data_IF_789372735753
#
_entry.id   IF_789372735753
#
_cell.length_a   1.000
_cell.length_b   1.000
_cell.length_c   1.000
_cell.angle_alpha   90.00
_cell.angle_beta   90.00
_cell.angle_gamma   90.00
#
_symmetry.space_group_name_H-M   'P 1'
#
loop_
_entity.id
_entity.type
_entity.pdbx_description
1 polymer ?
#
# COMPACT_ATOMS: atom_id res chain seq x y z
N UNK A 1 13.29 -9.37 27.63
CA UNK A 1 12.36 -9.62 26.26
C UNK A 1 12.11 -10.79 25.09
N UNK A 2 11.11 -12.00 25.97
CA UNK A 2 11.46 -13.17 24.68
C UNK A 2 11.07 -13.01 23.43
N UNK A 3 11.70 -13.36 22.41
CA UNK A 3 11.74 -12.92 21.30
C UNK A 3 10.81 -14.03 20.05
N UNK A 4 9.27 -13.55 20.39
CA UNK A 4 8.46 -14.36 19.87
C UNK A 4 8.83 -14.88 18.49
N UNK A 5 8.62 -15.88 18.41
CA UNK A 5 8.72 -16.96 17.16
C UNK A 5 7.71 -17.55 16.71
N UNK A 6 6.83 -16.53 16.45
CA UNK A 6 5.87 -16.42 15.58
C UNK A 6 5.84 -16.99 13.89
N UNK A 7 4.71 -17.80 13.12
CA UNK A 7 5.24 -18.24 12.09
C UNK A 7 5.13 -17.30 11.11
N UNK A 8 5.13 -16.10 11.26
CA UNK A 8 5.03 -14.97 10.27
C UNK A 8 6.28 -14.34 10.48
N UNK A 9 7.26 -14.19 11.13
CA UNK A 9 8.60 -13.99 11.35
C UNK A 9 9.29 -13.63 10.11
N UNK A 10 9.32 -14.54 9.46
CA UNK A 10 10.34 -15.03 8.08
C UNK A 10 9.21 -14.38 7.14
N UNK A 11 8.00 -13.82 7.12
CA UNK A 11 7.21 -13.44 6.32
C UNK A 11 6.97 -12.27 6.55
N UNK A 12 7.26 -11.26 7.41
CA UNK A 12 6.98 -9.72 7.54
C UNK A 12 8.05 -9.40 6.58
N UNK A 13 7.70 -8.91 5.45
CA UNK A 13 8.14 -8.18 3.95
C UNK A 13 8.80 -6.80 4.53
N UNK A 14 9.95 -6.09 4.17
CA UNK A 14 10.87 -4.99 4.60
C UNK A 14 10.34 -4.51 3.75
N UNK A 15 10.48 -2.67 3.92
CA UNK A 15 9.64 -1.57 3.39
C UNK A 15 8.96 -1.82 1.78
N UNK A 16 7.52 -1.83 2.06
CA UNK A 16 7.02 -1.25 0.87
C UNK A 16 6.19 0.13 0.64
N UNK A 17 6.40 0.26 -0.55
CA UNK A 17 5.22 1.41 -1.11
C UNK A 17 4.05 1.17 -0.23
N UNK A 18 3.85 1.93 0.55
CA UNK A 18 2.12 2.14 1.36
C UNK A 18 1.35 3.04 0.09
N UNK A 19 -0.30 2.40 0.21
CA UNK A 19 -1.18 3.65 -0.46
C UNK A 19 -1.09 5.38 0.14
N UNK A 20 -0.76 5.89 -0.33
CA UNK A 20 -1.07 7.16 -0.23
C UNK A 20 -2.55 7.53 0.37
N UNK A 21 -3.32 6.59 -0.40
CA UNK A 21 -4.55 7.23 -0.03
C UNK A 21 -5.26 5.99 0.64
N UNK A 22 -4.24 5.09 1.18
CA UNK A 22 -4.97 4.81 2.64
C UNK A 22 -5.75 5.81 3.58
N UNK A 23 -5.40 6.92 4.06
CA UNK A 23 -5.29 8.14 4.88
C UNK A 23 -7.07 8.49 4.14
N UNK A 24 -7.17 8.86 3.03
CA UNK A 24 -8.55 9.08 2.26
C UNK A 24 -9.44 7.93 2.69
N UNK A 25 -9.64 6.45 2.41
CA UNK A 25 -10.35 5.60 2.62
C UNK A 25 -11.09 5.95 4.43
N UNK A 26 -9.47 6.37 5.38
CA UNK A 26 -10.09 6.62 6.71
C UNK A 26 -10.59 7.63 7.27
N UNK A 27 -10.43 9.22 6.18
CA UNK A 27 -11.36 10.05 6.58
C UNK A 27 -12.76 10.02 5.88
N UNK A 28 -13.07 9.14 5.04
CA UNK A 28 -13.82 9.11 4.38
C UNK A 28 -14.82 7.42 4.99
N UNK A 29 -14.41 7.21 6.47
CA UNK A 29 -14.97 5.84 7.23
C UNK A 29 -15.25 4.74 6.47
N UNK A 30 -14.79 4.40 5.40
CA UNK A 30 -14.55 3.31 4.38
C UNK A 30 -14.38 1.89 5.14
N UNK A 31 -13.17 2.55 5.57
CA UNK A 31 -12.22 0.97 6.56
C UNK A 31 -11.59 1.67 8.04
N UNK A 32 -12.22 0.92 8.97
CA UNK A 32 -11.80 1.36 10.16
C UNK A 32 -9.66 0.87 10.23
N UNK A 33 -9.53 1.67 11.06
CA UNK A 33 -8.00 2.14 11.07
C UNK A 33 -7.51 0.38 11.37
N UNK A 34 -8.34 -0.36 12.51
CA UNK A 34 -7.66 -1.34 12.41
C UNK A 34 -8.35 -2.57 11.68
N UNK A 35 -9.12 -2.59 10.87
CA UNK A 35 -8.80 -3.37 9.56
C UNK A 35 -7.68 -3.22 8.18
N UNK A 36 -7.63 -1.88 8.62
CA UNK A 36 -6.41 -0.84 7.64
C UNK A 36 -5.16 -1.74 7.79
N UNK A 37 -4.75 -1.54 9.44
CA UNK A 37 -3.93 -2.18 10.07
C UNK A 37 -3.51 -3.63 9.74
N UNK A 38 -4.22 -4.60 10.00
CA UNK A 38 -4.60 -5.69 9.27
C UNK A 38 -4.50 -6.36 8.12
N UNK A 39 -5.21 -5.25 7.05
CA UNK A 39 -4.68 -5.31 5.52
C UNK A 39 -3.23 -5.27 5.31
N UNK A 40 -2.54 -4.39 5.92
CA UNK A 40 -0.93 -4.14 5.65
C UNK A 40 -0.59 -5.02 5.91
N UNK A 41 -0.73 -5.85 7.28
CA UNK A 41 -0.23 -7.27 7.28
C UNK A 41 -0.40 -8.29 7.09
N UNK A 42 -1.58 -8.61 6.16
CA UNK A 42 -1.84 -9.47 5.47
C UNK A 42 -1.06 -9.60 4.29
N UNK A 43 -0.75 -8.01 3.91
CA UNK A 43 -0.03 -7.46 2.25
C UNK A 43 1.46 -8.39 2.98
N UNK A 44 1.97 -7.76 3.58
CA UNK A 44 3.02 -8.39 4.62
C UNK A 44 3.25 -9.53 4.40
N UNK A 45 2.34 -10.74 4.82
CA UNK A 45 2.50 -12.06 4.72
C UNK A 45 2.33 -12.90 3.66
N UNK A 46 2.07 -11.88 2.81
CA UNK A 46 1.29 -12.37 1.44
C UNK A 46 2.82 -12.90 0.35
N UNK A 47 2.51 -13.98 -0.29
CA UNK A 47 3.50 -14.74 -1.61
C UNK A 47 3.35 -13.80 -2.55
N UNK A 48 4.47 -13.01 -3.16
CA UNK A 48 4.30 -12.26 -4.47
C UNK A 48 5.44 -12.58 -5.32
N UNK A 49 6.19 -13.85 -4.94
CA UNK A 49 6.30 -14.37 -6.19
C UNK A 49 5.18 -15.18 -7.21
N UNK A 50 5.38 -14.78 -8.77
CA UNK A 50 4.10 -14.67 -9.59
C UNK A 50 4.53 -15.85 -10.17
N UNK A 51 5.59 -16.40 -9.78
CA UNK A 51 6.08 -17.94 -10.39
C UNK A 51 5.37 -19.30 -9.62
N UNK A 52 4.72 -18.40 -8.69
CA UNK A 52 4.25 -19.54 -7.10
C UNK A 52 2.49 -19.59 -7.93
N UNK A 53 2.05 -20.68 -7.72
CA UNK A 53 0.72 -21.23 -7.71
C UNK A 53 -0.01 -20.06 -6.43
N UNK A 54 0.72 -20.12 -5.23
CA UNK A 54 0.68 -19.18 -4.45
C UNK A 54 0.71 -17.39 -4.48
N UNK A 55 0.52 -17.34 -5.71
CA UNK A 55 0.82 -15.96 -5.82
C UNK A 55 -0.54 -14.80 -5.30
N UNK A 56 -0.09 -14.07 -4.93
CA UNK A 56 -1.68 -12.85 -3.53
C UNK A 56 -1.88 -13.75 -2.76
N UNK A 57 -1.71 -14.90 -1.75
CA UNK A 57 -2.27 -15.74 -0.80
C UNK A 57 -1.60 -15.74 0.40
N UNK A 58 -2.38 -15.95 1.58
CA UNK A 58 -1.39 -16.51 2.46
C UNK A 58 -2.93 -17.00 3.45
N UNK A 59 -1.92 -17.22 4.37
CA UNK A 59 -2.94 -18.22 5.67
C UNK A 59 -2.92 -17.61 6.44
N UNK A 60 -4.29 -17.51 7.40
CA UNK A 60 -5.19 -17.03 8.32
C UNK A 60 -5.15 -17.96 9.66
N UNK A 61 -4.03 -17.36 10.52
CA UNK A 61 -4.11 -18.03 12.20
C UNK A 61 -4.91 -17.04 13.07
N UNK A 62 -5.95 -16.89 13.36
CA UNK A 62 -6.60 -15.63 13.89
C UNK A 62 -5.74 -15.40 15.33
N UNK A 63 -5.55 -16.71 16.22
CA UNK A 63 -4.88 -16.86 17.58
C UNK A 63 -3.85 -16.44 17.00
N UNK A 64 -2.59 -16.38 16.68
CA UNK A 64 -1.34 -16.34 16.65
C UNK A 64 -1.65 -14.52 15.95
N UNK A 65 -2.80 -14.36 14.72
CA UNK A 65 -2.25 -12.98 14.47
C UNK A 65 -2.99 -11.87 15.95
N UNK A 66 -3.94 -12.36 16.81
CA UNK A 66 -4.43 -11.64 18.04
C UNK A 66 -3.23 -11.24 18.80
N UNK A 67 -2.12 -12.36 18.96
CA UNK A 67 -1.10 -12.16 19.85
C UNK A 67 -0.31 -10.82 19.60
N UNK A 68 -0.30 -10.78 17.76
CA UNK A 68 0.61 -9.81 17.60
C UNK A 68 -0.30 -8.36 17.65
N UNK A 69 -1.49 -8.36 17.45
CA UNK A 69 -2.32 -7.22 17.52
C UNK A 69 -2.65 -7.24 18.91
N UNK A 70 -2.13 -8.01 19.77
CA UNK A 70 -2.67 -7.83 21.79
C UNK A 70 -3.77 -7.92 21.83
N UNK A 71 -4.90 -8.75 21.25
CA UNK A 71 -6.33 -8.27 21.34
C UNK A 71 -6.84 -9.92 21.15
N UNK A 72 -7.84 -9.74 20.98
CA UNK A 72 -9.10 -11.15 21.17
C UNK A 72 -9.28 -11.98 19.88
N UNK A 73 -9.17 -13.12 19.42
CA UNK A 73 -9.21 -14.05 18.33
C UNK A 73 -10.47 -13.27 17.63
N UNK A 74 -12.00 -12.88 18.62
CA UNK A 74 -13.17 -12.10 17.90
C UNK A 74 -12.83 -11.13 17.40
N UNK A 75 -11.99 -10.35 17.93
CA UNK A 75 -12.15 -8.98 17.26
C UNK A 75 -10.81 -9.49 15.82
N UNK A 76 -10.00 -10.00 15.68
CA UNK A 76 -9.20 -10.08 14.74
C UNK A 76 -10.19 -10.87 13.27
N UNK A 77 -11.27 -11.62 14.15
CA UNK A 77 -12.49 -11.92 12.97
C UNK A 77 -13.11 -10.88 12.45
N UNK A 78 -13.67 -9.74 13.57
CA UNK A 78 -14.57 -8.92 13.28
C UNK A 78 -13.68 -7.83 11.73
N UNK A 79 -12.47 -7.34 12.17
CA UNK A 79 -11.64 -6.72 10.92
C UNK A 79 -11.85 -7.40 10.12
N UNK A 80 -11.21 -8.93 9.97
CA UNK A 80 -11.19 -10.12 8.88
C UNK A 80 -12.67 -9.77 8.26
N UNK A 81 -13.60 -9.67 8.83
CA UNK A 81 -14.83 -9.14 8.16
C UNK A 81 -15.16 -8.58 7.47
N UNK A 82 -14.91 -7.48 8.12
CA UNK A 82 -14.68 -5.50 7.39
C UNK A 82 -13.91 -6.53 5.87
N UNK A 83 -13.05 -6.49 5.83
CA UNK A 83 -11.89 -6.65 4.63
C UNK A 83 -12.51 -7.60 3.96
N UNK A 84 -13.24 -8.49 4.13
CA UNK A 84 -13.89 -9.59 3.13
C UNK A 84 -15.04 -8.42 2.59
N UNK A 85 -16.21 -8.05 3.24
CA UNK A 85 -17.34 -7.13 2.76
C UNK A 85 -16.78 -6.30 1.94
N UNK A 86 -15.65 -5.61 2.21
CA UNK A 86 -15.08 -4.59 1.35
C UNK A 86 -14.56 -5.19 -0.14
N UNK A 87 -14.47 -6.60 -0.25
CA UNK A 87 -14.03 -6.82 -1.20
C UNK A 87 -12.22 -6.36 -1.35
N UNK A 88 -11.46 -6.54 0.09
CA UNK A 88 -9.98 -6.38 -0.23
C UNK A 88 -9.43 -7.53 -0.28
N UNK A 89 -10.01 -8.43 0.58
CA UNK A 89 -9.32 -9.80 0.25
C UNK A 89 -10.79 -10.98 0.47
N UNK A 90 -10.28 -12.09 -0.46
CA UNK A 90 -11.26 -13.21 -0.47
C UNK A 90 -10.75 -14.40 -0.29
N UNK A 91 -11.86 -15.49 0.22
CA UNK A 91 -11.44 -17.28 0.43
C UNK A 91 -10.63 -17.64 -0.88
N UNK A 92 -9.95 -18.95 -0.71
CA UNK A 92 -9.52 -19.55 -1.89
C UNK A 92 -10.39 -21.08 -1.37
N UNK A 93 -10.27 -22.01 -2.07
CA UNK A 93 -10.84 -23.47 -2.06
C UNK A 93 -10.19 -23.97 -0.77
N UNK A 94 -8.72 -23.52 -0.19
CA UNK A 94 -7.75 -23.88 0.79
C UNK A 94 -8.38 -23.23 1.97
N UNK A 95 -8.90 -24.17 2.78
CA UNK A 95 -8.97 -23.74 4.41
C UNK A 95 -8.42 -22.97 5.40
N UNK A 96 -8.91 -21.54 5.65
CA UNK A 96 -7.97 -20.43 6.42
C UNK A 96 -7.17 -19.61 5.22
N UNK A 97 -6.83 -20.48 3.70
CA UNK A 97 -6.21 -19.48 2.67
C UNK A 97 -7.20 -18.47 2.41
N UNK A 98 -6.66 -17.13 2.07
CA UNK A 98 -7.33 -16.11 1.49
C UNK A 98 -6.43 -16.10 0.62
N UNK A 99 -6.65 -14.42 -0.46
CA UNK A 99 -5.79 -14.13 -1.51
C UNK A 99 -6.50 -12.65 -1.44
N UNK A 100 -4.92 -11.40 -1.53
CA UNK A 100 -5.41 -10.06 -1.99
C UNK A 100 -6.20 -10.46 -3.36
N UNK A 101 -7.16 -9.13 -3.58
CA UNK A 101 -7.90 -9.06 -4.72
C UNK A 101 -7.16 -8.78 -5.56
N UNK A 102 -6.18 -7.56 -5.77
CA UNK A 102 -5.10 -7.16 -6.55
C UNK A 102 -3.87 -6.88 -5.90
N UNK A 103 -3.45 -8.09 -5.96
CA UNK A 103 -2.04 -8.07 -5.15
C UNK A 103 -1.25 -7.72 -6.20
N UNK A 104 -0.83 -7.23 -7.08
CA UNK A 104 0.10 -6.19 -8.15
C UNK A 104 0.10 -4.52 -7.48
N UNK A 105 -0.88 -4.36 -6.96
CA UNK A 105 -0.74 -3.03 -6.66
C UNK A 105 -0.11 -2.96 -5.21
N UNK A 106 0.29 -3.68 -4.49
CA UNK A 106 0.93 -3.74 -3.34
C UNK A 106 2.23 -4.46 -3.48
N UNK A 107 3.20 -4.22 -4.40
CA UNK A 107 4.33 -4.87 -5.06
C UNK A 107 5.00 -3.44 -6.01
N UNK A 108 6.14 -2.97 -5.60
CA UNK A 108 7.24 -1.74 -6.46
C UNK A 108 7.19 -2.49 -7.92
N UNK A 109 7.44 -1.60 -8.85
CA UNK A 109 7.75 -2.39 -9.77
C UNK A 109 8.88 -2.33 -10.01
N UNK A 110 9.63 -3.54 -10.91
CA UNK A 110 11.23 -4.44 -10.59
C UNK A 110 10.70 -5.76 -10.68
N UNK A 111 11.36 -6.36 -10.06
CA UNK A 111 12.18 -7.66 -9.86
C UNK A 111 10.56 -8.53 -9.86
N UNK A 112 9.57 -8.49 -8.81
CA UNK A 112 8.10 -8.35 -8.69
C UNK A 112 6.85 -8.01 -9.41
N UNK A 113 7.67 -7.45 -10.58
CA UNK A 113 6.99 -6.90 -11.52
C UNK A 113 5.62 -6.95 -11.17
N UNK A 114 5.65 -4.95 -10.02
CA UNK A 114 4.73 -5.15 -9.37
C UNK A 114 4.05 -4.19 -9.99
N UNK A 115 3.06 -3.01 -9.96
CA UNK A 115 2.30 -2.17 -10.92
C UNK A 115 1.83 -0.68 -9.34
N UNK A 116 2.76 -0.69 -8.48
CA UNK A 116 2.13 -0.20 -7.45
C UNK A 116 2.15 1.42 -7.74
N UNK A 117 3.52 1.87 -9.02
CA UNK A 117 3.34 3.02 -9.23
C UNK A 117 2.29 3.76 -10.50
N UNK A 118 2.00 2.58 -10.96
CA UNK A 118 0.92 2.80 -11.85
C UNK A 118 -0.06 3.43 -11.56
N UNK A 119 -0.87 2.23 -10.09
CA UNK A 119 -2.07 2.69 -9.48
C UNK A 119 -1.72 3.51 -8.89
N UNK A 120 -0.55 4.58 -8.20
CA UNK A 120 -0.40 5.60 -7.76
C UNK A 120 -0.64 6.60 -8.62
N UNK A 121 -0.06 6.57 -9.64
CA UNK A 121 -0.73 7.76 -11.02
C UNK A 121 -2.20 7.63 -11.27
N UNK A 122 -2.54 6.69 -11.48
CA UNK A 122 -4.16 6.40 -12.11
C UNK A 122 -5.28 7.39 -11.21
N UNK A 123 -4.68 7.38 -9.63
CA UNK A 123 -5.79 7.98 -8.47
C UNK A 123 -5.39 8.97 -7.98
N UNK A 124 -4.13 9.81 -9.42
CA UNK A 124 -4.00 10.65 -8.35
C UNK A 124 -5.38 11.81 -8.75
N UNK A 125 -5.57 12.61 -7.98
CA UNK A 125 -6.84 13.60 -7.72
C UNK A 125 -8.06 12.74 -8.22
N UNK A 126 -7.84 11.13 -8.27
CA UNK A 126 -9.48 10.87 -7.99
C UNK A 126 -10.26 10.63 -6.71
N UNK A 127 -11.60 10.93 -7.07
CA UNK A 127 -12.70 10.33 -5.99
C UNK A 127 -12.08 9.62 -5.08
N UNK A 128 -12.28 9.04 -3.66
CA UNK A 128 -12.37 8.24 -2.87
C UNK A 128 -12.85 6.71 -3.23
N UNK A 129 -13.80 6.97 -3.79
CA UNK A 129 -15.01 6.13 -4.47
C UNK A 129 -14.11 5.15 -5.39
N UNK A 130 -13.47 6.50 -6.62
CA UNK A 130 -13.11 5.87 -7.18
C UNK A 130 -11.65 4.95 -7.01
N UNK A 131 -11.11 5.35 -6.27
CA UNK A 131 -9.74 4.75 -5.76
C UNK A 131 -10.01 3.35 -4.80
N UNK A 132 -10.94 3.38 -3.68
CA UNK A 132 -12.21 2.02 -3.18
C UNK A 132 -12.54 0.97 -4.42
N UNK A 133 -12.64 1.33 -5.82
CA UNK A 133 -13.36 0.32 -6.62
C UNK A 133 -11.96 0.27 -7.24
N UNK A 134 -10.90 0.71 -7.72
CA UNK A 134 -9.68 -0.01 -8.58
C UNK A 134 -8.79 -0.66 -7.12
N UNK A 135 -9.44 -0.78 -5.89
CA UNK A 135 -8.94 -1.17 -4.94
C UNK A 135 -9.42 -3.07 -5.19
N UNK A 136 -10.52 -3.07 -5.99
CA UNK A 136 -11.66 -4.56 -5.94
C UNK A 136 -11.39 -5.30 -7.11
N UNK A 137 -10.83 -4.66 -8.18
CA UNK A 137 -11.19 -5.54 -9.64
C UNK A 137 -9.76 -5.18 -9.40
N UNK A 138 -8.82 -6.48 -10.26
CA UNK A 138 -8.27 -6.54 -11.05
C UNK A 138 -8.45 -5.30 -12.85
N UNK A 139 -7.35 -4.69 -12.92
CA UNK A 139 -7.35 -3.81 -13.97
C UNK A 139 -7.22 -4.43 -15.49
N UNK A 140 -8.57 -5.08 -15.74
CA UNK A 140 -8.70 -5.41 -17.28
C UNK A 140 -8.08 -4.15 -18.06
N UNK A 141 -6.84 -3.85 -18.79
CA UNK A 141 -7.19 -2.58 -19.75
C UNK A 141 -8.20 -2.73 -20.71
N UNK A 142 -8.74 -1.82 -20.56
CA UNK A 142 -10.06 -1.76 -21.55
C UNK A 142 -9.37 -1.63 -22.97
N UNK A 143 -10.19 -2.93 -23.87
CA UNK A 143 -9.68 -2.95 -25.06
C UNK A 143 -9.87 -1.23 -25.53
N UNK A 144 -8.49 -0.97 -26.39
CA UNK A 144 -8.47 0.35 -26.88
C UNK A 144 -9.36 0.17 -28.13
N UNK A 145 -10.70 1.07 -27.91
CA UNK A 145 -11.25 0.91 -28.76
C UNK A 145 -10.30 2.88 -29.01
N UNK A 146 -10.02 2.41 -30.33
CA UNK A 146 -9.46 3.39 -31.29
C UNK A 146 -11.01 3.98 -32.06
N UNK A 147 -11.11 5.13 -31.90
CA UNK A 147 -11.98 6.15 -32.24
C UNK A 147 -10.60 7.10 -32.81
N UNK A 148 -10.51 7.08 -33.55
CA UNK A 148 -9.95 8.58 -34.48
C UNK A 148 -10.70 9.74 -34.29
N UNK A 149 -10.33 10.57 -33.15
CA UNK A 149 -10.18 11.84 -33.36
C UNK A 149 -9.65 12.72 -33.71
N UNK A 150 -9.67 13.21 -34.59
CA UNK A 150 -8.42 14.71 -35.36
C UNK A 150 -8.45 15.64 -34.25
N UNK A 151 -7.32 16.21 -34.02
CA UNK A 151 -6.64 17.53 -33.85
C UNK A 151 -7.10 18.86 -33.22
N UNK A 152 -5.88 19.08 -32.60
CA UNK A 152 -5.36 20.32 -32.24
C UNK A 152 -6.29 21.42 -30.88
N UNK A 153 -5.12 21.67 -29.94
CA UNK A 153 -4.50 23.17 -30.16
C UNK A 153 -3.69 22.98 -28.98
N UNK A 154 -2.32 23.89 -28.86
CA UNK A 154 -1.79 23.70 -28.73
C UNK A 154 -1.51 24.41 -27.06
N UNK A 155 -1.04 23.76 -25.93
CA UNK A 155 -0.13 24.60 -25.31
C UNK A 155 1.00 23.76 -23.81
N UNK A 156 1.95 24.30 -24.22
CA UNK A 156 3.00 23.19 -23.56
C UNK A 156 3.15 23.60 -22.41
N UNK A 157 2.46 22.78 -21.24
CA UNK A 157 2.14 23.08 -19.51
C UNK A 157 3.78 22.12 -19.20
N UNK A 158 4.46 23.39 -19.20
CA UNK A 158 5.52 23.04 -18.58
C UNK A 158 5.49 21.45 -17.50
N UNK A 159 6.20 20.33 -17.88
CA UNK A 159 6.12 18.99 -16.77
C UNK A 159 7.12 19.72 -15.65
N UNK A 160 6.38 19.85 -14.98
CA UNK A 160 6.35 19.58 -13.01
C UNK A 160 6.53 18.40 -12.93
N UNK A 161 7.95 17.86 -13.25
CA UNK A 161 7.45 16.20 -13.08
C UNK A 161 7.84 16.44 -11.30
N UNK A 162 7.04 15.91 -10.02
CA UNK A 162 7.09 16.00 -8.87
C UNK A 162 7.97 14.48 -8.93
N UNK A 163 9.55 14.37 -9.13
CA UNK A 163 10.33 13.94 -8.66
C UNK A 163 9.57 13.16 -7.38
N UNK A 164 9.70 12.03 -6.99
CA UNK A 164 9.47 11.22 -6.38
C UNK A 164 10.93 10.65 -5.49
N UNK A 165 10.89 10.85 -4.67
CA UNK A 165 12.35 11.19 -3.59
C UNK A 165 12.97 9.40 -4.21
N UNK A 166 13.76 9.57 -5.54
CA UNK A 166 14.37 8.70 -6.63
C UNK A 166 15.66 8.43 -5.51
N UNK A 167 16.83 7.64 -4.92
CA UNK A 167 17.62 7.34 -5.24
C UNK A 167 18.58 8.18 -6.01
N UNK A 168 18.83 9.06 -6.50
CA UNK A 168 20.11 9.02 -7.39
C UNK A 168 21.11 8.65 -7.00
N UNK A 169 22.07 7.63 -7.51
CA UNK A 169 23.26 7.20 -7.61
C UNK A 169 24.33 8.59 -8.35
N UNK A 170 24.24 9.86 -7.56
CA UNK A 170 25.37 10.53 -7.81
C UNK A 170 25.81 11.00 -6.71
N UNK A 171 27.16 10.99 -6.22
CA UNK A 171 28.05 11.13 -5.21
C UNK A 171 27.67 13.05 -5.28
N UNK A 172 26.50 13.40 -4.66
CA UNK A 172 26.44 14.61 -3.99
C UNK A 172 27.46 14.58 -2.53
N UNK A 173 28.03 15.73 -3.03
CA UNK A 173 29.05 16.38 -2.21
C UNK A 173 28.03 16.60 -0.98
N UNK A 174 27.42 16.45 0.06
CA UNK A 174 26.49 16.79 1.17
C UNK A 174 27.16 18.04 1.20
N UNK A 175 26.33 19.40 0.88
CA UNK A 175 26.30 20.59 1.88
C UNK A 175 25.62 21.02 2.62
N UNK A 176 26.14 21.10 4.06
CA UNK A 176 25.55 21.31 5.55
C UNK A 176 24.99 21.97 5.24
N UNK A 177 23.54 22.60 4.37
CA UNK A 177 22.63 23.51 4.57
C UNK A 177 21.50 22.20 4.85
N UNK A 178 20.90 22.52 6.03
CA UNK A 178 19.82 21.97 6.41
C UNK A 178 18.37 22.23 5.89
N UNK A 179 18.43 23.18 4.72
CA UNK A 179 16.87 24.10 4.30
C UNK A 179 15.94 24.84 5.41
N UNK A 180 16.13 24.36 6.78
CA UNK A 180 15.66 24.86 7.72
C UNK A 180 15.83 26.46 7.79
N UNK A 181 14.64 27.44 8.21
CA UNK A 181 15.17 28.89 8.44
C UNK A 181 15.18 29.02 9.62
N UNK A 182 15.95 30.16 9.72
CA UNK A 182 16.25 30.44 11.33
C UNK A 182 14.85 30.57 12.25
N UNK A 183 14.20 30.22 12.00
CA UNK A 183 12.73 30.07 12.75
C UNK A 183 12.43 28.77 13.47
N UNK A 184 12.30 28.01 12.19
CA UNK A 184 12.74 26.53 12.45
C UNK A 184 13.58 25.98 13.67
N UNK A 185 14.64 26.12 13.43
CA UNK A 185 15.73 26.08 13.94
C UNK A 185 15.12 26.23 15.65
N UNK A 186 14.75 27.09 15.59
CA UNK A 186 15.02 27.93 16.80
C UNK A 186 13.60 27.50 17.38
N UNK A 187 12.52 27.36 16.94
CA UNK A 187 11.26 26.30 17.37
C UNK A 187 11.95 24.98 17.80
N UNK A 188 12.54 24.57 16.68
CA UNK A 188 12.84 23.09 17.15
C UNK A 188 13.95 22.64 18.26
N UNK A 189 15.00 23.99 18.50
CA UNK A 189 15.48 23.87 19.69
C UNK A 189 14.77 24.11 21.49
N UNK A 190 13.68 24.59 20.97
CA UNK A 190 13.12 25.26 22.19
C UNK A 190 12.24 24.02 22.67
N UNK A 191 11.08 23.43 21.79
CA UNK A 191 10.67 22.20 21.53
C UNK A 191 10.40 20.70 21.73
N UNK A 192 11.96 20.58 21.22
CA UNK A 192 12.47 19.43 21.50
C UNK A 192 13.58 18.96 22.32
N UNK A 193 13.82 19.58 23.05
CA UNK A 193 15.18 19.12 23.68
C UNK A 193 14.51 19.25 25.25
N UNK A 194 13.27 18.62 25.52
CA UNK A 194 13.54 18.01 27.21
C UNK A 194 14.23 16.12 27.18
#
# INVERSE_FOLDING_TARGET
MKIDNSEYRRKLNGYRCSHRNRWLLLSAKIISLQALSLLEFYIDISDFDQKHEAYGTYQVYFDEIAKIFTCSQGTIRNWHKELVMLKLISPTKKKGVYKLYVPKRYISPGFWRGEASTYAKEEKGQSVEVIFQSMKKEFEPAEKNDQPNDKNSDSPVKDDSSIALGSSKDEYKISQNNGLSEEDKRWLGDNLLE
#
